data_IF_870302870783
#
_entry.id   IF_870302870783
#
_cell.length_a   1.000
_cell.length_b   1.000
_cell.length_c   1.000
_cell.angle_alpha   90.00
_cell.angle_beta   90.00
_cell.angle_gamma   90.00
#
_symmetry.space_group_name_H-M   'P 1'
#
loop_
_entity.id
_entity.type
_entity.pdbx_description
1 polymer ?
#
# COMPACT_ATOMS: atom_id res chain seq x y z
N UNK A 1 -7.74 19.30 -1.93
CA UNK A 1 -7.58 20.44 -0.81
C UNK A 1 -6.61 19.97 0.73
N UNK A 2 -6.11 19.51 0.96
CA UNK A 2 -5.37 19.36 2.04
C UNK A 2 -4.04 19.84 2.25
N UNK A 3 -3.49 19.40 0.84
CA UNK A 3 -2.34 20.19 1.06
C UNK A 3 -1.86 21.87 0.98
N UNK A 4 -3.19 22.64 0.47
CA UNK A 4 -3.37 23.65 0.40
C UNK A 4 -3.40 24.12 1.99
N UNK A 5 -3.94 23.52 3.24
CA UNK A 5 -3.80 23.70 4.72
C UNK A 5 -2.27 23.68 4.87
N UNK A 6 -1.95 22.42 4.47
CA UNK A 6 -0.66 22.03 5.14
C UNK A 6 0.95 23.24 4.59
N UNK A 7 0.98 23.60 3.46
CA UNK A 7 1.44 24.76 3.05
C UNK A 7 1.89 26.08 4.15
N UNK A 8 0.60 26.70 4.59
CA UNK A 8 1.14 27.31 5.43
C UNK A 8 1.63 27.17 6.92
N UNK A 9 1.42 25.97 7.09
CA UNK A 9 1.41 25.15 8.51
C UNK A 9 2.97 24.74 8.39
N UNK A 10 3.47 24.71 7.23
CA UNK A 10 4.87 24.35 6.89
C UNK A 10 5.71 25.45 7.42
N UNK A 11 5.59 26.70 6.81
CA UNK A 11 6.29 27.92 7.17
C UNK A 11 6.50 27.96 8.33
N UNK A 12 5.66 28.02 9.18
CA UNK A 12 5.55 28.21 10.70
C UNK A 12 6.54 27.30 11.46
N UNK A 13 6.63 25.54 10.87
CA UNK A 13 7.11 24.86 11.53
C UNK A 13 8.65 25.03 11.34
N UNK A 14 8.96 25.17 10.12
CA UNK A 14 10.03 25.75 9.89
C UNK A 14 11.36 26.68 11.08
N UNK A 15 10.34 27.76 11.44
CA UNK A 15 10.72 28.65 12.52
C UNK A 15 11.32 27.95 13.67
N UNK A 16 10.89 26.57 13.99
CA UNK A 16 11.24 25.61 15.43
C UNK A 16 12.51 24.78 15.06
N UNK A 17 13.88 24.99 15.35
CA UNK A 17 14.75 23.88 14.72
C UNK A 17 14.59 22.35 15.82
N UNK A 18 13.61 22.56 16.88
CA UNK A 18 13.69 21.49 17.12
C UNK A 18 12.51 20.37 16.21
N UNK A 19 11.68 21.09 15.90
CA UNK A 19 10.95 20.25 15.19
C UNK A 19 11.40 19.74 13.64
N UNK A 20 12.13 20.82 13.25
CA UNK A 20 12.82 20.48 11.70
C UNK A 20 13.64 19.28 12.20
N UNK A 21 14.23 18.85 13.18
CA UNK A 21 15.44 17.83 13.50
C UNK A 21 14.44 16.58 13.51
N UNK A 22 13.65 16.97 14.29
CA UNK A 22 12.69 15.60 14.57
C UNK A 22 12.12 14.22 12.94
N UNK A 23 11.74 16.20 11.65
CA UNK A 23 11.29 15.45 10.62
C UNK A 23 11.72 14.17 9.91
N UNK A 24 12.95 13.96 9.80
CA UNK A 24 13.87 12.40 9.59
C UNK A 24 13.23 11.49 10.19
N UNK A 25 13.31 11.51 11.74
CA UNK A 25 12.41 10.22 12.48
C UNK A 25 11.53 9.83 12.53
N UNK A 26 10.27 10.90 11.85
CA UNK A 26 9.02 10.86 11.53
C UNK A 26 8.78 10.12 10.42
N UNK A 27 9.24 10.91 9.10
CA UNK A 27 9.77 10.40 7.74
C UNK A 27 9.91 8.62 7.95
N UNK A 28 10.71 8.37 8.50
CA UNK A 28 11.77 6.70 8.77
C UNK A 28 10.49 6.31 9.37
N UNK A 29 10.19 6.38 10.78
CA UNK A 29 8.93 5.31 10.82
C UNK A 29 7.72 5.41 10.39
N UNK A 30 6.99 6.13 9.86
CA UNK A 30 6.18 6.24 8.66
C UNK A 30 6.19 5.07 7.50
N UNK A 31 7.93 5.66 6.79
CA UNK A 31 8.27 4.33 5.76
C UNK A 31 8.48 3.30 6.44
N UNK A 32 8.91 3.01 7.77
CA UNK A 32 9.20 1.82 8.20
C UNK A 32 7.43 0.69 8.79
N UNK A 33 6.52 1.86 8.72
CA UNK A 33 5.35 1.36 8.78
C UNK A 33 5.13 0.91 7.50
N UNK A 34 4.84 1.40 6.52
CA UNK A 34 4.47 1.10 5.42
C UNK A 34 4.94 0.13 4.65
N UNK A 35 6.11 -0.10 4.87
CA UNK A 35 6.98 -1.08 4.47
C UNK A 35 7.24 -2.38 5.39
N UNK A 36 6.43 -2.49 6.69
CA UNK A 36 5.89 -3.13 7.88
C UNK A 36 4.35 -4.15 7.44
N UNK A 37 3.46 -3.08 7.11
CA UNK A 37 2.42 -3.63 6.35
C UNK A 37 2.51 -4.38 4.76
N UNK A 38 3.21 -3.65 3.90
CA UNK A 38 3.22 -4.23 2.32
C UNK A 38 4.09 -5.68 2.50
N UNK A 39 4.48 -6.03 3.73
CA UNK A 39 5.31 -7.13 4.03
C UNK A 39 4.23 -8.13 4.90
N UNK A 40 3.43 -7.38 5.65
CA UNK A 40 2.82 -8.64 5.90
C UNK A 40 1.61 -8.55 5.21
N UNK A 41 1.00 -7.90 4.33
CA UNK A 41 0.03 -8.35 3.39
C UNK A 41 0.68 -9.14 1.87
N UNK A 42 2.08 -9.14 2.07
CA UNK A 42 2.77 -10.24 0.77
C UNK A 42 2.82 -11.53 1.23
N UNK A 43 3.19 -11.45 2.84
CA UNK A 43 3.05 -12.69 3.46
C UNK A 43 1.80 -13.56 2.87
N UNK A 44 0.78 -13.08 3.23
CA UNK A 44 -0.92 -13.84 2.66
C UNK A 44 -1.31 -14.35 1.68
N UNK A 45 -0.33 -13.07 0.48
CA UNK A 45 -0.35 -13.28 -0.59
C UNK A 45 0.52 -14.56 -1.22
N UNK A 46 1.57 -14.31 -1.26
CA UNK A 46 2.75 -14.66 -2.29
C UNK A 46 3.05 -16.45 -1.64
N UNK A 47 2.37 -16.03 -0.25
CA UNK A 47 2.84 -18.13 0.13
C UNK A 47 1.61 -18.97 0.69
N UNK A 48 1.11 -20.20 -0.21
CA UNK A 48 0.15 -20.75 0.05
C UNK A 48 0.21 -21.20 1.73
N UNK A 49 -0.81 -20.98 2.90
CA UNK A 49 -0.68 -21.41 4.30
C UNK A 49 -1.97 -22.43 4.01
N UNK A 50 -1.28 -23.11 4.69
CA UNK A 50 -2.30 -24.78 5.52
C UNK A 50 -3.29 -23.85 6.04
N UNK A 51 -3.18 -22.91 6.91
CA UNK A 51 -4.27 -22.63 7.87
C UNK A 51 -4.34 -20.72 7.86
N UNK A 52 -5.68 -20.08 7.49
CA UNK A 52 -5.77 -19.36 7.44
C UNK A 52 -5.37 -18.12 8.53
N UNK A 53 -4.80 -17.13 8.73
CA UNK A 53 -4.22 -16.25 9.61
C UNK A 53 -3.03 -17.19 10.96
N UNK A 54 -2.89 -18.13 10.59
CA UNK A 54 -1.16 -18.53 11.25
C UNK A 54 0.13 -18.50 10.30
N UNK A 55 0.70 -17.24 10.37
CA UNK A 55 1.86 -17.17 9.54
C UNK A 55 3.20 -17.78 10.27
N UNK A 56 3.02 -18.89 10.45
CA UNK A 56 4.00 -19.62 11.01
C UNK A 56 4.81 -20.64 9.69
N UNK A 57 5.98 -20.94 9.66
CA UNK A 57 6.97 -21.35 8.64
C UNK A 57 6.63 -23.11 8.89
N UNK A 58 6.00 -23.16 10.08
CA UNK A 58 5.58 -24.58 10.06
C UNK A 58 3.96 -25.15 9.26
N UNK A 59 3.41 -24.10 9.08
CA UNK A 59 2.20 -24.08 8.80
C UNK A 59 2.19 -23.43 7.14
N UNK A 60 3.33 -24.09 6.33
CA UNK A 60 3.30 -23.58 5.00
C UNK A 60 3.11 -24.57 3.92
N UNK A 61 2.26 -25.05 3.08
CA UNK A 61 2.05 -25.98 2.11
C UNK A 61 2.89 -26.71 1.50
N UNK A 62 3.05 -28.00 1.96
CA UNK A 62 4.62 -28.44 1.52
C UNK A 62 4.59 -28.46 -0.37
N UNK A 63 3.27 -29.14 -1.10
CA UNK A 63 2.95 -29.26 -2.18
C UNK A 63 2.78 -27.85 -3.48
N UNK A 64 3.18 -26.79 -2.90
CA UNK A 64 2.51 -25.64 -3.40
C UNK A 64 2.69 -24.74 -3.17
N UNK A 65 3.65 -24.45 -2.46
CA UNK A 65 4.44 -23.13 -1.48
C UNK A 65 4.40 -21.84 -1.83
N UNK A 66 4.54 -21.36 -3.08
CA UNK A 66 4.56 -20.58 -3.48
C UNK A 66 3.42 -20.04 -4.26
N UNK A 67 2.91 -18.65 -4.09
CA UNK A 67 1.44 -18.18 -5.61
C UNK A 67 2.00 -17.36 -6.27
N UNK A 68 2.20 -18.56 -7.52
CA UNK A 68 2.75 -17.72 -8.85
C UNK A 68 1.39 -16.85 -9.72
N UNK A 69 0.07 -17.48 -9.53
CA UNK A 69 -0.60 -16.82 -9.93
C UNK A 69 -1.06 -15.54 -9.28
N UNK A 70 -1.22 -15.28 -8.15
CA UNK A 70 -1.36 -14.28 -7.30
C UNK A 70 -0.04 -13.22 -7.47
N UNK A 71 1.19 -13.54 -7.31
CA UNK A 71 2.40 -12.92 -7.58
C UNK A 71 2.50 -12.17 -8.63
N UNK A 72 2.20 -12.84 -10.39
CA UNK A 72 2.12 -12.73 -11.32
C UNK A 72 0.59 -11.28 -11.08
N UNK A 73 -0.06 -11.76 -10.79
CA UNK A 73 -1.51 -10.75 -10.98
C UNK A 73 -0.81 -9.17 -10.06
N UNK A 74 -0.33 -9.46 -9.10
CA UNK A 74 0.04 -8.08 -8.41
C UNK A 74 1.53 -7.13 -9.49
N UNK A 75 2.34 -7.98 -9.97
CA UNK A 75 3.37 -7.43 -10.89
C UNK A 75 3.02 -7.16 -11.95
N UNK A 76 2.09 -7.22 -12.81
CA UNK A 76 1.34 -7.02 -13.71
C UNK A 76 0.39 -5.77 -13.39
N UNK A 77 -0.63 -5.73 -12.46
CA UNK A 77 -0.83 -4.63 -12.26
C UNK A 77 -0.61 -3.57 -12.03
N UNK A 78 0.72 -3.67 -11.38
CA UNK A 78 1.57 -2.63 -10.67
C UNK A 78 2.12 -2.04 -11.75
N UNK A 79 2.69 -2.79 -12.65
CA UNK A 79 3.63 -2.56 -14.21
C UNK A 79 2.82 -1.64 -15.00
N UNK A 80 1.12 -2.12 -14.99
CA UNK A 80 -0.23 -1.54 -15.41
C UNK A 80 -0.19 -0.08 -14.80
N UNK A 81 -0.40 -0.01 -13.71
CA UNK A 81 -0.47 1.01 -12.67
C UNK A 81 0.82 2.36 -13.26
N UNK A 82 1.99 2.08 -12.63
CA UNK A 82 3.06 2.82 -13.60
C UNK A 82 2.51 3.41 -15.33
N UNK A 83 2.43 2.81 -15.90
CA UNK A 83 2.52 3.59 -16.73
C UNK A 83 0.75 4.32 -17.56
N UNK A 84 -0.15 3.68 -16.34
CA UNK A 84 -1.23 4.04 -17.17
C UNK A 84 -1.81 5.04 -15.98
N UNK A 85 -1.57 6.73 -16.92
CA UNK A 85 -1.82 7.86 -15.79
C UNK A 85 -3.40 7.99 -15.86
N UNK A 86 -4.22 7.24 -15.93
CA UNK A 86 -5.34 7.43 -15.62
C UNK A 86 -5.90 8.28 -14.40
N UNK A 87 -6.58 9.25 -14.79
CA UNK A 87 -7.06 10.71 -13.77
C UNK A 87 -7.73 10.17 -12.91
N UNK A 88 -7.88 9.87 -11.41
CA UNK A 88 -8.64 9.64 -10.43
C UNK A 88 -9.98 9.31 -10.55
N UNK A 89 -10.40 10.91 -10.99
CA UNK A 89 -12.02 11.20 -11.33
C UNK A 89 -12.33 10.13 -12.15
N UNK A 90 -11.90 9.31 -13.16
CA UNK A 90 -12.42 8.11 -14.22
C UNK A 90 -12.78 7.15 -13.69
N UNK A 91 -11.78 6.79 -12.34
CA UNK A 91 -11.88 5.28 -11.69
C UNK A 91 -13.10 4.86 -11.12
N UNK A 92 -13.34 6.41 -10.72
CA UNK A 92 -14.66 6.85 -8.77
C UNK A 92 -16.44 6.50 -10.17
N UNK A 93 -15.78 7.53 -11.10
CA UNK A 93 -17.13 7.40 -12.05
C UNK A 93 -17.79 5.68 -12.81
N UNK A 94 -16.48 5.22 -12.99
CA UNK A 94 -16.35 3.85 -13.84
C UNK A 94 -16.99 2.96 -12.80
N UNK A 95 -16.24 3.10 -11.29
CA UNK A 95 -16.78 2.37 -10.16
C UNK A 95 -18.43 2.47 -9.91
N UNK A 96 -19.03 3.27 -9.61
CA UNK A 96 -19.94 4.03 -9.25
C UNK A 96 -21.33 3.43 -10.47
N UNK A 97 -21.27 3.32 -11.51
CA UNK A 97 -21.55 2.77 -12.77
C UNK A 97 -21.40 1.29 -12.60
N UNK A 98 -20.22 0.84 -12.68
CA UNK A 98 -20.39 -0.64 -12.30
C UNK A 98 -21.25 -1.14 -11.07
N UNK A 99 -20.82 -0.60 -10.29
CA UNK A 99 -21.46 -0.93 -8.69
C UNK A 99 -23.14 -0.76 -9.17
N UNK A 100 -24.23 0.00 -9.88
CA UNK A 100 -25.28 -0.02 -10.16
C UNK A 100 -25.44 -0.34 -10.76
N UNK A 101 -25.06 -1.46 -12.04
CA UNK A 101 -25.14 -2.07 -12.98
C UNK A 101 -25.09 -3.51 -13.42
N UNK A 102 -24.01 -3.96 -11.60
CA UNK A 102 -23.59 -5.22 -11.19
C UNK A 102 -24.28 -5.47 -9.29
N UNK A 103 -25.51 -5.05 -9.19
CA UNK A 103 -25.67 -5.51 -8.01
C UNK A 103 -25.22 -6.81 -7.33
#
# INVERSE_FOLDING_TARGET
LLIFFVFPIWERIKSHPIVVKALPGVIAASCGLVLAAAYLMFLSVGLNWAQEGSFYYTNLQAIDTVNYTKIMTIILTSVILLKTKIKSPWYILVAIVCGVLLP
#
